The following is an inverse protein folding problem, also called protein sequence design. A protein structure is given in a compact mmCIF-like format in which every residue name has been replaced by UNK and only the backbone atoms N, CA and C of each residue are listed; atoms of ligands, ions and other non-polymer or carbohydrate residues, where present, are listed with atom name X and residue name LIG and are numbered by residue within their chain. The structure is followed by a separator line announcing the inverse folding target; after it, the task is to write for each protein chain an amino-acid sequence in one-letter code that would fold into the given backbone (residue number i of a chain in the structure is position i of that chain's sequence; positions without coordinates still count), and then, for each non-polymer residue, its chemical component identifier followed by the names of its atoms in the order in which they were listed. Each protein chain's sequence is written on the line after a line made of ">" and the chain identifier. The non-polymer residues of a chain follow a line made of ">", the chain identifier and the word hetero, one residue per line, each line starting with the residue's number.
data_IF_180872289261
#
_entry.id   IF_180872289261
#
_cell.length_a   1.000
_cell.length_b   1.000
_cell.length_c   1.000
_cell.angle_alpha   90.00
_cell.angle_beta   90.00
_cell.angle_gamma   90.00
#
_symmetry.space_group_name_H-M   'P 1'
#
loop_
_entity.id
_entity.type
_entity.pdbx_description
1 polymer ?
#
# COMPACT_ATOMS: atom_id res chain seq x y z
N UNK A 1 -15.27 5.05 22.41
CA UNK A 1 -14.33 3.94 21.81
C UNK A 1 -15.43 3.70 20.83
N UNK A 2 -15.28 3.42 19.58
CA UNK A 2 -15.64 3.02 18.42
C UNK A 2 -15.17 1.86 18.05
N UNK A 3 -15.60 0.68 18.62
CA UNK A 3 -15.04 -0.64 18.03
C UNK A 3 -15.14 -0.72 16.03
N UNK A 4 -14.06 -0.76 15.55
CA UNK A 4 -14.07 -0.35 14.39
C UNK A 4 -14.59 -2.19 13.71
N UNK A 5 -15.21 -2.17 12.86
CA UNK A 5 -16.25 -3.07 12.45
C UNK A 5 -14.88 -3.72 11.74
N UNK A 6 -14.42 -5.15 12.15
CA UNK A 6 -14.07 -6.04 11.19
C UNK A 6 -14.71 -5.78 9.86
N UNK A 7 -14.08 -5.09 9.03
CA UNK A 7 -14.13 -4.49 7.55
C UNK A 7 -13.92 -6.08 6.69
N UNK A 8 -15.27 -7.30 6.82
CA UNK A 8 -15.10 -8.09 5.85
C UNK A 8 -14.59 -7.62 4.33
N UNK A 9 -14.60 -6.65 3.97
CA UNK A 9 -13.58 -6.04 2.63
C UNK A 9 -12.81 -6.06 3.03
N UNK A 10 -12.06 -7.07 2.73
CA UNK A 10 -10.33 -6.55 2.97
C UNK A 10 -10.11 -5.29 2.47
N UNK A 11 -8.78 -4.95 2.51
CA UNK A 11 -7.99 -3.65 2.11
C UNK A 11 -7.46 -4.15 1.09
N UNK A 12 -7.87 -3.86 -0.81
CA UNK A 12 -7.04 -4.54 -1.72
C UNK A 12 -6.21 -3.64 -1.68
N UNK A 13 -5.08 -3.36 -1.72
CA UNK A 13 -3.93 -2.76 -1.97
C UNK A 13 -3.25 -3.33 -3.26
N UNK A 14 -3.01 -2.44 -3.95
CA UNK A 14 -2.03 -2.76 -4.81
C UNK A 14 -0.71 -1.97 -4.97
N UNK A 15 0.07 -2.52 -4.94
CA UNK A 15 1.89 -2.65 -4.84
C UNK A 15 2.05 -2.70 -6.22
N UNK A 16 2.68 -1.46 -6.64
CA UNK A 16 3.26 -1.44 -8.19
C UNK A 16 4.52 -0.97 -7.82
N UNK A 17 5.97 -1.67 -8.78
CA UNK A 17 7.04 -1.06 -8.68
C UNK A 17 7.16 -0.03 -10.08
N UNK A 18 7.54 0.91 -9.33
CA UNK A 18 7.93 2.63 -10.29
C UNK A 18 9.17 2.58 -10.57
N UNK A 19 9.93 2.21 -9.69
CA UNK A 19 11.35 1.99 -9.96
C UNK A 19 12.71 0.91 -8.73
N UNK A 20 13.51 0.99 -8.97
CA UNK A 20 14.79 0.20 -7.92
C UNK A 20 13.95 0.88 -6.25
N UNK A 21 13.80 2.18 -6.35
CA UNK A 21 14.00 2.96 -5.11
C UNK A 21 12.38 3.06 -4.58
N UNK A 22 11.34 2.78 -5.52
CA UNK A 22 9.70 3.15 -5.47
C UNK A 22 8.53 2.30 -5.46
N UNK A 23 7.93 2.40 -5.00
CA UNK A 23 6.08 1.93 -4.79
C UNK A 23 5.16 2.35 -5.74
N UNK A 24 4.50 2.12 -6.11
CA UNK A 24 2.95 3.18 -6.17
C UNK A 24 2.21 2.21 -4.87
N UNK A 25 1.72 2.63 -3.83
CA UNK A 25 0.49 2.31 -3.51
C UNK A 25 -0.39 2.69 -3.66
N UNK A 26 -1.65 2.00 -4.25
CA UNK A 26 -3.19 2.35 -4.28
C UNK A 26 -4.23 1.45 -3.78
N UNK A 27 -5.02 1.70 -3.43
CA UNK A 27 -6.72 1.38 -3.44
C UNK A 27 -7.29 1.63 -3.86
N UNK A 28 -8.40 0.79 -4.05
CA UNK A 28 -10.05 1.23 -4.45
C UNK A 28 -10.78 2.34 -3.85
N UNK A 29 -10.57 2.48 -2.74
CA UNK A 29 -11.19 3.49 -1.74
C UNK A 29 -10.19 4.40 -1.25
N UNK A 30 -8.84 4.30 -1.61
CA UNK A 30 -7.64 5.34 -0.83
C UNK A 30 -6.73 5.55 -1.64
N UNK A 31 -6.50 7.01 -1.29
CA UNK A 31 -5.82 8.01 -1.91
C UNK A 31 -4.22 7.12 -2.78
N UNK A 32 -3.83 7.59 -3.73
CA UNK A 32 -3.21 7.08 -4.23
C UNK A 32 -1.15 7.39 -3.65
N UNK A 33 -0.57 6.74 -3.11
CA UNK A 33 0.69 6.79 -2.56
C UNK A 33 1.61 6.12 -2.98
N UNK A 34 3.13 7.15 -3.01
CA UNK A 34 4.08 6.95 -3.76
C UNK A 34 5.50 6.73 -2.33
N UNK A 35 5.72 5.25 -2.12
CA UNK A 35 6.52 5.01 -1.30
C UNK A 35 7.86 4.75 -1.63
N UNK A 36 8.88 5.21 -0.81
CA UNK A 36 10.65 5.26 -1.45
C UNK A 36 10.45 3.67 -0.54
N UNK A 37 11.61 2.81 -0.76
CA UNK A 37 11.84 1.48 -0.03
C UNK A 37 13.02 2.30 0.63
N UNK A 38 12.76 1.26 1.65
CA UNK A 38 14.50 2.02 2.57
C UNK A 38 15.04 0.84 2.16
N UNK A 39 16.37 1.72 2.46
CA UNK A 39 17.68 1.50 2.11
C UNK A 39 17.99 -0.30 2.14
N UNK A 40 18.17 -1.09 1.08
CA UNK A 40 18.06 -2.86 1.35
C UNK A 40 17.45 -3.06 1.21
N UNK A 41 15.49 -3.06 1.77
CA UNK A 41 14.57 -3.56 0.96
C UNK A 41 14.65 -3.71 -0.23
N UNK A 42 13.97 -5.13 -0.52
CA UNK A 42 13.75 -5.42 -1.89
C UNK A 42 12.68 -5.88 -2.31
N UNK A 43 11.73 -5.52 -3.16
CA UNK A 43 10.17 -5.97 -3.98
C UNK A 43 10.52 -7.52 -4.49
N UNK A 44 9.96 -8.49 -3.63
CA UNK A 44 10.48 -10.10 -4.61
C UNK A 44 8.86 -9.69 -5.48
#
# INVERSE_FOLDING_TARGET
>A
MREMSDSHDGLFLNAQKLNEKAILLSSINSPLYVCTLKSGSKLD
#
